data_IF_217628086810
#
_entry.id   IF_217628086810
#
_cell.length_a   1.000
_cell.length_b   1.000
_cell.length_c   1.000
_cell.angle_alpha   90.00
_cell.angle_beta   90.00
_cell.angle_gamma   90.00
#
_symmetry.space_group_name_H-M   'P 1'
#
loop_
_entity.id
_entity.type
_entity.pdbx_description
1 polymer ?
#
# COMPACT_ATOMS: atom_id res chain seq x y z
N UNK A 1 40.04 66.83 -31.31
CA UNK A 1 40.96 67.63 -30.38
C UNK A 1 39.89 67.50 -29.06
N UNK A 2 40.61 67.22 -27.71
CA UNK A 2 39.71 67.41 -26.59
C UNK A 2 39.66 66.06 -26.08
N UNK A 3 40.77 65.73 -24.53
CA UNK A 3 40.23 64.60 -24.20
C UNK A 3 40.27 65.07 -22.87
N UNK A 4 40.22 64.29 -21.73
CA UNK A 4 39.20 63.23 -20.86
C UNK A 4 38.69 63.96 -19.45
N UNK A 5 37.71 63.21 -18.84
CA UNK A 5 37.92 63.50 -17.27
C UNK A 5 37.29 62.27 -16.51
N UNK A 6 38.14 61.89 -15.94
CA UNK A 6 38.56 60.88 -14.81
C UNK A 6 37.50 61.19 -13.76
N UNK A 7 36.62 60.23 -13.50
CA UNK A 7 36.61 60.09 -12.07
C UNK A 7 35.40 58.61 -11.74
N UNK A 8 36.90 57.83 -10.61
CA UNK A 8 36.35 56.59 -9.98
C UNK A 8 35.56 56.57 -9.17
N UNK A 9 34.48 56.02 -9.19
CA UNK A 9 33.52 55.49 -8.48
C UNK A 9 33.75 53.36 -8.45
N UNK A 10 33.86 52.80 -7.36
CA UNK A 10 33.75 51.72 -7.96
C UNK A 10 32.13 51.48 -7.39
N UNK A 11 32.12 51.16 -8.50
CA UNK A 11 30.53 50.22 -8.65
C UNK A 11 30.59 48.81 -7.58
N UNK A 12 29.31 48.51 -6.16
CA UNK A 12 29.28 47.81 -5.75
C UNK A 12 28.74 46.24 -6.55
N UNK A 13 29.82 45.46 -6.64
CA UNK A 13 29.55 43.89 -7.04
C UNK A 13 28.15 43.26 -6.68
N UNK A 14 26.65 43.45 -7.85
CA UNK A 14 25.97 43.04 -7.47
C UNK A 14 26.18 41.32 -7.66
N UNK A 15 26.32 40.02 -6.82
CA UNK A 15 25.39 38.83 -6.51
C UNK A 15 24.51 38.52 -7.07
N UNK A 16 24.27 37.81 -7.88
CA UNK A 16 23.07 37.02 -8.54
C UNK A 16 22.27 36.20 -7.32
N UNK A 17 20.93 36.82 -7.31
CA UNK A 17 20.41 35.92 -6.46
C UNK A 17 20.70 34.29 -6.42
N UNK A 18 20.88 33.25 -5.27
CA UNK A 18 21.14 31.95 -4.61
C UNK A 18 19.54 31.43 -5.68
N UNK A 19 20.25 30.35 -6.85
CA UNK A 19 18.68 29.46 -7.19
C UNK A 19 18.45 29.07 -6.06
N UNK A 20 17.15 28.91 -5.77
CA UNK A 20 16.37 28.41 -5.06
C UNK A 20 15.85 26.91 -5.66
N UNK A 21 16.98 26.06 -5.33
CA UNK A 21 17.06 24.49 -5.43
C UNK A 21 15.26 24.00 -4.86
N UNK A 22 14.65 24.14 -6.21
CA UNK A 22 13.10 23.71 -5.49
C UNK A 22 13.99 21.80 -5.12
N UNK A 23 13.03 21.58 -4.10
CA UNK A 23 13.26 20.30 -3.35
C UNK A 23 12.51 19.41 -4.13
N UNK A 24 12.86 18.66 -4.79
CA UNK A 24 11.43 17.40 -5.40
C UNK A 24 10.85 16.78 -4.46
N UNK A 25 9.44 16.90 -3.76
CA UNK A 25 9.24 16.46 -2.76
C UNK A 25 8.79 14.51 -2.66
N UNK A 26 9.19 14.07 -3.97
CA UNK A 26 9.71 12.84 -3.99
C UNK A 26 10.68 12.08 -3.63
N UNK A 27 12.19 13.09 -3.54
CA UNK A 27 13.03 13.30 -2.59
C UNK A 27 12.99 12.75 -0.90
N UNK A 28 12.30 13.89 -0.49
CA UNK A 28 12.04 13.76 0.79
C UNK A 28 11.06 12.76 1.16
N UNK A 29 10.61 12.04 0.68
CA UNK A 29 9.94 10.30 1.31
C UNK A 29 10.77 9.23 1.80
N UNK A 30 12.46 9.78 1.22
CA UNK A 30 12.77 8.99 0.98
C UNK A 30 14.39 8.74 2.54
N UNK A 31 13.63 9.75 3.32
CA UNK A 31 14.27 9.19 4.56
C UNK A 31 14.15 8.96 5.67
N UNK A 32 13.91 7.35 4.93
CA UNK A 32 12.98 6.46 5.76
C UNK A 32 14.92 6.27 7.03
N UNK A 33 15.19 6.61 8.21
CA UNK A 33 15.73 6.01 8.88
C UNK A 33 16.55 4.73 8.79
N UNK A 34 17.44 4.80 7.88
CA UNK A 34 18.10 3.23 7.60
C UNK A 34 18.82 2.93 8.78
N UNK A 35 17.89 2.09 9.69
CA UNK A 35 18.61 1.31 10.77
C UNK A 35 19.64 0.69 10.39
N UNK A 36 20.96 1.15 10.70
CA UNK A 36 22.37 0.33 9.87
C UNK A 36 22.19 -1.15 10.41
N UNK A 37 21.92 -1.94 9.33
CA UNK A 37 22.17 -3.27 9.49
C UNK A 37 20.92 -4.42 9.38
N UNK A 38 19.76 -3.76 9.18
CA UNK A 38 18.72 -4.56 8.91
C UNK A 38 18.06 -4.43 7.35
N UNK A 39 17.77 -5.45 6.71
CA UNK A 39 17.03 -4.57 5.60
C UNK A 39 15.42 -4.69 5.97
N UNK A 40 14.62 -3.54 4.67
CA UNK A 40 13.72 -3.07 5.43
C UNK A 40 12.42 -4.14 5.12
N UNK A 41 11.14 -3.87 6.43
CA UNK A 41 10.34 -5.22 6.31
C UNK A 41 9.40 -3.81 6.24
N UNK A 42 7.71 -4.74 6.44
CA UNK A 42 6.77 -4.32 6.22
C UNK A 42 6.29 -3.06 7.37
N UNK A 43 7.08 -3.46 8.87
CA UNK A 43 7.15 -2.67 10.34
C UNK A 43 7.71 -1.24 9.93
N UNK A 44 8.70 -0.97 8.92
CA UNK A 44 9.03 0.33 8.32
C UNK A 44 8.43 0.91 7.65
N UNK A 45 7.14 1.05 7.51
CA UNK A 45 6.16 2.06 7.01
C UNK A 45 5.03 2.61 8.07
N UNK A 46 4.60 3.55 7.44
CA UNK A 46 3.25 4.04 8.13
C UNK A 46 2.28 4.72 7.26
N UNK A 47 1.08 4.27 7.45
CA UNK A 47 0.11 4.64 6.83
C UNK A 47 -1.07 5.19 7.53
N UNK A 48 -1.37 5.64 6.40
CA UNK A 48 -2.99 7.14 6.87
C UNK A 48 -4.26 6.10 7.33
N UNK A 49 -5.26 6.55 8.53
CA UNK A 49 -6.11 6.39 9.09
C UNK A 49 -7.53 6.94 8.06
N UNK A 50 -8.28 6.45 7.91
CA UNK A 50 -9.50 6.80 7.92
C UNK A 50 -10.19 8.22 7.78
N UNK A 51 -9.77 8.25 9.00
CA UNK A 51 -9.80 9.86 10.34
C UNK A 51 -8.41 11.27 9.74
N UNK A 52 -7.82 10.37 8.68
CA UNK A 52 -6.15 11.37 8.02
C UNK A 52 -5.09 11.27 9.34
N UNK A 53 -5.23 10.44 10.45
CA UNK A 53 -3.98 10.17 11.52
C UNK A 53 -2.68 9.47 10.48
N UNK A 54 -1.99 9.08 11.09
CA UNK A 54 -0.91 8.52 10.78
C UNK A 54 -0.65 7.44 11.77
N UNK A 55 -0.17 6.24 11.09
CA UNK A 55 -0.05 4.83 11.86
C UNK A 55 0.89 3.98 11.67
N UNK A 56 2.24 3.99 12.30
CA UNK A 56 3.09 3.26 12.08
C UNK A 56 2.66 1.38 12.10
N UNK A 57 2.86 0.83 11.47
CA UNK A 57 2.58 -0.31 11.30
C UNK A 57 3.65 -1.58 12.62
N UNK A 58 4.87 -1.00 12.87
CA UNK A 58 5.57 -0.92 14.15
C UNK A 58 4.73 -1.73 15.03
N UNK A 59 3.30 -0.86 15.22
CA UNK A 59 2.56 -1.45 16.37
C UNK A 59 1.69 -2.57 15.95
N UNK A 60 1.85 -3.24 15.27
CA UNK A 60 1.66 -4.68 15.05
C UNK A 60 3.35 -5.24 14.78
N UNK A 61 3.79 -5.13 14.96
CA UNK A 61 5.15 -6.21 15.31
C UNK A 61 5.16 -7.75 16.64
N UNK A 62 5.44 -8.62 16.07
CA UNK A 62 5.23 -9.87 16.68
C UNK A 62 3.76 -10.25 16.13
N UNK A 63 3.06 -9.73 15.19
CA UNK A 63 1.63 -10.36 14.90
C UNK A 63 1.79 -10.88 13.53
N UNK A 64 1.36 -12.15 13.18
CA UNK A 64 1.15 -12.42 11.44
C UNK A 64 0.34 -10.96 11.01
N UNK A 65 0.32 -10.05 9.98
CA UNK A 65 -0.36 -9.87 9.27
C UNK A 65 -0.79 -9.70 8.24
N UNK A 66 -2.04 -10.03 7.68
CA UNK A 66 -2.65 -10.02 6.12
C UNK A 66 -3.20 -8.89 5.78
N UNK A 67 -2.27 -8.28 5.06
CA UNK A 67 -2.48 -7.20 4.67
C UNK A 67 -3.50 -7.26 3.10
N UNK A 68 -4.99 -6.35 2.88
CA UNK A 68 -5.32 -6.59 1.76
C UNK A 68 -6.22 -5.21 0.94
N UNK A 69 -5.89 -5.13 -0.32
CA UNK A 69 -6.61 -4.01 -0.79
C UNK A 69 -7.76 -4.30 -1.37
N UNK A 70 -8.88 -3.64 -1.29
CA UNK A 70 -10.40 -3.91 -0.95
C UNK A 70 -11.26 -2.63 -1.18
N UNK A 71 -12.66 -3.53 -1.56
CA UNK A 71 -13.26 -2.54 -2.41
C UNK A 71 -14.83 -2.68 -2.12
N UNK A 72 -16.10 -1.79 -2.52
CA UNK A 72 -17.26 -1.73 -1.70
C UNK A 72 -18.40 -2.59 -2.83
N UNK A 73 -17.81 -2.24 -3.99
CA UNK A 73 -18.72 -2.26 -5.14
C UNK A 73 -18.06 -3.51 -6.11
N UNK A 74 -17.11 -4.78 -5.83
CA UNK A 74 -16.49 -5.34 -6.59
C UNK A 74 -17.02 -6.96 -6.75
N UNK A 75 -17.44 -7.62 -7.11
CA UNK A 75 -17.83 -8.82 -7.25
C UNK A 75 -16.84 -9.39 -6.26
N UNK A 76 -15.75 -9.62 -5.59
CA UNK A 76 -15.23 -10.04 -4.72
C UNK A 76 -15.73 -9.64 -2.81
N UNK A 77 -16.34 -8.35 -3.12
CA UNK A 77 -16.61 -8.12 -1.70
C UNK A 77 -17.12 -9.01 -0.67
N UNK A 78 -18.06 -9.95 -1.00
CA UNK A 78 -18.95 -11.02 -0.37
C UNK A 78 -16.98 -11.69 0.82
N UNK A 79 -15.80 -11.24 0.51
CA UNK A 79 -14.81 -11.52 0.92
C UNK A 79 -14.27 -11.48 2.37
N UNK A 80 -15.29 -10.19 2.30
CA UNK A 80 -15.10 -9.42 3.82
C UNK A 80 -15.68 -10.48 4.75
N UNK A 81 -16.81 -11.40 4.71
CA UNK A 81 -16.91 -12.09 5.30
C UNK A 81 -16.38 -13.06 6.19
N UNK A 82 -15.07 -13.83 5.24
CA UNK A 82 -14.14 -14.68 4.93
C UNK A 82 -12.76 -14.03 6.17
N UNK A 83 -12.93 -12.74 5.59
CA UNK A 83 -11.46 -11.87 6.06
C UNK A 83 -11.88 -11.50 7.77
N UNK A 84 -12.76 -11.08 8.04
CA UNK A 84 -13.81 -11.27 9.56
C UNK A 84 -13.68 -11.81 10.17
N UNK A 85 -14.07 -13.67 9.63
CA UNK A 85 -14.01 -14.96 10.32
C UNK A 85 -12.72 -15.52 10.64
N UNK A 86 -11.54 -15.01 9.84
CA UNK A 86 -10.22 -15.23 9.92
C UNK A 86 -9.99 -14.03 11.27
N UNK A 87 -10.27 -12.88 10.88
CA UNK A 87 -9.49 -12.12 12.20
C UNK A 87 -9.97 -12.37 13.29
N UNK A 88 -11.07 -12.56 13.76
CA UNK A 88 -12.25 -13.10 14.70
C UNK A 88 -11.42 -14.14 15.56
N UNK A 89 -11.11 -14.92 14.75
CA UNK A 89 -11.31 -16.46 15.21
C UNK A 89 -9.24 -16.60 15.61
N UNK A 90 -8.61 -15.26 14.66
CA UNK A 90 -7.07 -16.11 14.68
C UNK A 90 -6.26 -14.39 15.80
N UNK A 91 -7.16 -13.65 15.60
CA UNK A 91 -6.68 -12.24 16.60
C UNK A 91 -6.31 -12.40 17.53
N UNK A 92 -6.44 -13.52 18.98
CA UNK A 92 -6.17 -13.43 20.00
C UNK A 92 -4.89 -14.59 19.94
N UNK A 93 -4.82 -15.54 18.97
CA UNK A 93 -3.39 -16.09 18.69
C UNK A 93 -2.61 -15.57 17.50
N UNK A 94 -2.64 -14.25 17.41
CA UNK A 94 -2.14 -13.34 17.27
C UNK A 94 -1.92 -12.68 15.48
N UNK A 95 -3.02 -13.24 15.22
CA UNK A 95 -3.66 -12.36 13.34
C UNK A 95 -3.80 -11.18 13.41
N UNK A 96 -3.37 -10.22 12.40
CA UNK A 96 -3.67 -9.34 12.31
C UNK A 96 -4.17 -9.08 11.06
N UNK A 97 -5.64 -8.22 10.88
CA UNK A 97 -5.77 -8.09 8.95
C UNK A 97 -6.11 -6.54 9.13
N UNK A 98 -5.54 -6.36 8.08
CA UNK A 98 -5.64 -4.22 7.82
C UNK A 98 -5.77 -4.65 5.98
N UNK A 99 -6.97 -3.72 6.24
CA UNK A 99 -7.96 -3.31 4.78
C UNK A 99 -7.84 -2.22 4.47
N UNK A 100 -7.15 -1.95 2.97
CA UNK A 100 -6.53 -0.76 1.94
C UNK A 100 -7.65 -0.45 1.13
N UNK A 101 -8.95 0.42 1.27
CA UNK A 101 -9.42 0.61 0.33
C UNK A 101 -8.24 1.43 -0.80
N UNK A 102 -9.50 0.93 -2.37
CA UNK A 102 -8.60 1.14 -3.32
C UNK A 102 -9.71 1.79 -4.57
N UNK A 103 -9.42 2.54 -5.41
CA UNK A 103 -10.05 2.78 -6.29
C UNK A 103 -9.82 2.59 -7.50
N UNK A 104 -8.58 1.73 -7.86
CA UNK A 104 -8.02 1.63 -9.54
C UNK A 104 -8.15 0.15 -10.06
N UNK A 105 -9.55 -0.47 -9.60
CA UNK A 105 -10.19 -1.76 -10.33
C UNK A 105 -11.38 -1.34 -10.72
N UNK A 106 -11.73 -0.45 -11.69
CA UNK A 106 -13.12 -0.24 -12.20
C UNK A 106 -13.85 0.44 -11.30
N UNK A 107 -13.33 1.81 -10.98
CA UNK A 107 -13.60 2.56 -10.08
C UNK A 107 -14.45 1.61 -8.67
N UNK A 108 -14.17 0.43 -8.39
CA UNK A 108 -15.65 -0.11 -7.79
C UNK A 108 -15.12 0.46 -5.74
N UNK A 109 -14.46 1.73 -5.68
CA UNK A 109 -14.26 2.25 -4.47
C UNK A 109 -14.43 3.63 -4.74
N UNK A 110 -15.58 4.17 -4.78
CA UNK A 110 -15.86 5.64 -5.12
C UNK A 110 -15.88 6.07 -3.77
N UNK A 111 -16.76 5.65 -2.75
CA UNK A 111 -16.85 6.19 -1.27
C UNK A 111 -15.69 7.20 -0.74
N UNK A 112 -15.94 7.40 -0.08
CA UNK A 112 -14.81 8.80 0.51
C UNK A 112 -14.44 7.45 2.10
N UNK A 113 -13.95 7.62 2.58
CA UNK A 113 -12.74 7.00 3.74
C UNK A 113 -14.36 6.99 4.88
N UNK A 114 -14.61 8.08 5.23
CA UNK A 114 -16.14 8.20 6.43
C UNK A 114 -17.23 7.27 5.86
N UNK A 115 -18.04 6.77 4.48
CA UNK A 115 -18.18 6.51 3.42
C UNK A 115 -18.18 4.46 3.69
N UNK A 116 -16.29 4.43 3.54
CA UNK A 116 -16.27 3.22 3.57
C UNK A 116 -16.19 2.26 4.68
N UNK A 117 -15.80 2.95 5.50
CA UNK A 117 -16.17 3.13 7.21
C UNK A 117 -17.56 2.43 7.38
N UNK A 118 -18.69 2.90 7.21
CA UNK A 118 -19.52 3.25 7.19
C UNK A 118 -20.53 1.47 6.70
N UNK A 119 -20.24 1.57 5.48
CA UNK A 119 -20.57 0.27 4.73
C UNK A 119 -19.40 -1.20 5.42
N UNK A 120 -18.22 -0.90 5.62
CA UNK A 120 -17.82 -2.34 5.93
C UNK A 120 -18.25 -2.75 7.52
N UNK A 121 -18.52 -1.29 8.51
CA UNK A 121 -19.51 -1.90 9.34
C UNK A 121 -20.70 -1.94 9.56
N UNK A 122 -21.46 -2.01 8.79
CA UNK A 122 -22.89 -2.10 9.01
C UNK A 122 -23.27 -3.25 7.87
N UNK A 123 -22.62 -3.43 7.07
CA UNK A 123 -23.24 -5.03 5.77
C UNK A 123 -22.21 -5.94 6.01
N UNK A 124 -20.71 -6.14 6.73
CA UNK A 124 -19.95 -6.95 6.99
C UNK A 124 -19.16 -7.09 8.24
N UNK A 125 -20.21 -6.37 9.42
CA UNK A 125 -19.54 -6.24 10.82
C UNK A 125 -18.14 -6.05 11.08
N UNK A 126 -17.31 -5.79 10.04
CA UNK A 126 -15.78 -5.50 10.24
C UNK A 126 -15.31 -5.11 11.55
N UNK A 127 -14.32 -5.42 11.91
CA UNK A 127 -14.10 -5.40 12.86
C UNK A 127 -12.55 -5.42 13.02
N UNK A 128 -11.72 -5.54 11.58
CA UNK A 128 -10.18 -5.19 11.68
C UNK A 128 -9.84 -3.61 11.27
N UNK A 129 -8.73 -3.06 11.36
CA UNK A 129 -8.90 -2.05 10.78
C UNK A 129 -8.90 -1.63 8.92
N UNK A 130 -9.85 -0.77 8.41
CA UNK A 130 -9.90 -0.54 7.58
C UNK A 130 -8.92 1.04 7.06
N UNK A 131 -7.91 0.87 6.60
CA UNK A 131 -7.27 2.56 6.77
C UNK A 131 -7.83 3.57 5.53
N UNK A 132 -7.01 4.76 5.36
CA UNK A 132 -7.79 5.39 4.15
C UNK A 132 -7.00 4.77 2.89
N UNK A 133 -8.57 5.40 1.81
CA UNK A 133 -8.17 4.49 0.45
C UNK A 133 -6.94 5.07 -0.33
N UNK A 134 -6.39 4.05 -0.72
CA UNK A 134 -4.57 4.46 -1.17
C UNK A 134 -4.24 3.88 -3.09
N UNK A 135 -3.44 4.50 -3.48
CA UNK A 135 -3.55 3.78 -4.90
C UNK A 135 -2.02 2.16 -4.29
N UNK A 136 -2.41 1.05 -5.18
CA UNK A 136 -1.45 0.33 -4.88
C UNK A 136 -0.76 0.10 -6.13
N UNK A 137 -1.06 0.72 -7.29
CA UNK A 137 -0.32 0.53 -8.88
C UNK A 137 0.00 2.19 -9.22
N UNK A 138 0.96 1.97 -9.73
CA UNK A 138 1.83 3.30 -10.87
C UNK A 138 2.75 4.04 -9.86
N UNK A 139 2.50 5.25 -10.53
CA UNK A 139 3.80 6.22 -9.61
C UNK A 139 3.16 6.97 -8.56
N UNK A 140 2.38 6.78 -8.01
CA UNK A 140 1.20 7.35 -6.84
C UNK A 140 1.56 6.49 -5.49
N UNK A 141 1.45 4.99 -6.50
CA UNK A 141 1.36 3.61 -5.21
C UNK A 141 1.75 4.14 -3.95
N UNK A 142 1.05 3.60 -2.75
CA UNK A 142 1.83 3.69 -1.61
C UNK A 142 2.64 3.38 -1.27
N UNK A 143 3.49 3.90 -0.10
CA UNK A 143 5.12 3.11 -0.43
C UNK A 143 5.33 1.48 0.54
N UNK A 144 4.04 1.33 0.91
CA UNK A 144 3.94 -0.01 1.06
C UNK A 144 3.49 -0.81 0.40
N UNK A 145 2.67 -0.60 -0.62
CA UNK A 145 1.94 -1.29 -1.59
C UNK A 145 3.43 -1.36 -2.46
N UNK A 146 4.03 -0.62 -2.90
CA UNK A 146 5.36 -0.38 -4.03
C UNK A 146 6.24 -1.62 -3.28
N UNK A 147 6.38 -1.93 -2.29
CA UNK A 147 7.66 -2.63 -1.27
C UNK A 147 6.86 -3.93 -1.30
N UNK A 148 5.36 -4.18 -1.17
CA UNK A 148 5.03 -5.38 -1.05
C UNK A 148 5.23 -6.36 -2.10
N UNK A 149 4.32 -5.25 -3.36
CA UNK A 149 4.81 -5.65 -4.42
C UNK A 149 6.23 -6.18 -5.45
N UNK A 150 7.23 -6.01 -5.05
CA UNK A 150 8.62 -5.58 -5.33
C UNK A 150 8.82 -6.81 -4.60
N UNK A 151 8.40 -7.48 -2.78
CA UNK A 151 8.68 -8.94 -2.37
C UNK A 151 8.26 -9.62 -3.39
N UNK A 152 6.88 -9.66 -3.31
CA UNK A 152 6.14 -10.44 -4.00
C UNK A 152 5.70 -10.44 -4.70
N UNK A 153 6.39 -10.59 -6.02
CA UNK A 153 5.72 -9.99 -7.62
C UNK A 153 4.40 -10.48 -7.64
N UNK A 154 4.33 -12.06 -7.74
CA UNK A 154 2.46 -12.60 -7.71
C UNK A 154 3.02 -13.92 -8.47
N UNK A 155 2.20 -14.36 -8.79
CA UNK A 155 2.40 -15.42 -10.14
C UNK A 155 0.53 -15.71 -10.83
N UNK A 156 0.20 -14.35 -11.34
CA UNK A 156 -1.04 -14.29 -11.44
C UNK A 156 -1.22 -14.95 -13.07
N UNK A 157 -1.72 -15.94 -13.50
CA UNK A 157 -1.68 -16.65 -14.64
C UNK A 157 -3.17 -17.21 -15.32
N UNK A 158 -3.37 -17.95 -16.44
CA UNK A 158 -4.72 -18.67 -16.88
C UNK A 158 -4.93 -19.65 -15.64
N UNK A 159 -4.34 -19.79 -14.51
CA UNK A 159 -5.20 -20.82 -13.65
C UNK A 159 -6.34 -20.08 -12.60
N UNK A 160 -6.23 -18.67 -12.88
CA UNK A 160 -7.08 -17.60 -12.38
C UNK A 160 -8.30 -17.58 -12.71
N UNK A 161 -8.50 -18.22 -14.13
CA UNK A 161 -10.36 -18.45 -14.84
C UNK A 161 -10.73 -16.92 -15.51
N UNK A 162 -11.38 -16.73 -15.15
CA UNK A 162 -12.23 -15.86 -15.64
C UNK A 162 -11.87 -14.55 -15.01
N UNK A 163 -11.36 -14.31 -14.00
CA UNK A 163 -10.49 -12.88 -13.51
C UNK A 163 -9.15 -12.82 -14.63
N UNK A 164 -8.25 -13.51 -15.12
CA UNK A 164 -7.23 -13.65 -16.24
C UNK A 164 -7.70 -13.26 -16.82
N UNK A 165 -8.85 -13.72 -17.36
CA UNK A 165 -9.33 -13.57 -19.19
C UNK A 165 -9.96 -11.81 -18.72
N UNK A 166 -10.74 -11.32 -18.16
CA UNK A 166 -10.69 -9.66 -18.10
C UNK A 166 -9.58 -9.07 -17.70
N UNK A 167 -8.48 -9.22 -16.67
CA UNK A 167 -7.85 -8.70 -16.80
C UNK A 167 -6.56 -8.67 -18.26
N UNK A 168 -6.27 -10.23 -18.90
CA UNK A 168 -5.37 -10.17 -19.78
C UNK A 168 -6.58 -9.17 -21.16
N UNK A 169 -7.67 -9.20 -20.91
CA UNK A 169 -8.69 -8.41 -22.27
C UNK A 169 -8.63 -7.14 -21.76
N UNK A 170 -8.74 -6.10 -20.70
CA UNK A 170 -8.77 -4.68 -20.45
C UNK A 170 -7.67 -4.33 -20.13
N UNK A 171 -6.51 -4.66 -19.58
CA UNK A 171 -4.85 -4.23 -18.85
C UNK A 171 -4.10 -5.56 -19.17
N UNK A 172 -3.84 -6.30 -20.41
CA UNK A 172 -2.71 -6.57 -21.07
C UNK A 172 -1.23 -6.38 -20.88
N UNK A 173 -0.68 -5.44 -20.67
CA UNK A 173 0.39 -4.36 -19.95
C UNK A 173 0.56 -5.06 -18.82
N UNK A 174 -0.76 -5.41 -17.87
CA UNK A 174 -0.35 -5.94 -16.52
C UNK A 174 0.04 -7.49 -16.37
N UNK A 175 -0.35 -8.50 -17.21
CA UNK A 175 0.11 -9.05 -17.15
C UNK A 175 1.92 -9.96 -16.95
N UNK A 176 2.26 -10.64 -16.02
CA UNK A 176 3.50 -10.63 -16.83
C UNK A 176 4.64 -9.43 -15.21
N UNK A 177 3.88 -8.79 -14.77
CA UNK A 177 4.42 -7.53 -14.07
C UNK A 177 3.96 -8.16 -13.00
N UNK A 178 4.63 -7.11 -12.08
CA UNK A 178 4.47 -7.43 -10.49
C UNK A 178 3.11 -6.33 -9.70
N UNK A 179 2.51 -5.93 -11.00
CA UNK A 179 1.78 -4.87 -10.70
C UNK A 179 0.18 -5.87 -9.90
N UNK A 180 -0.73 -5.42 -8.84
CA UNK A 180 -1.96 -5.98 -8.45
C UNK A 180 -2.65 -5.62 -9.43
N UNK A 181 -3.27 -6.68 -9.35
CA UNK A 181 -3.83 -7.28 -10.70
C UNK A 181 -5.92 -6.92 -10.63
N UNK A 182 -6.54 -7.06 -9.03
CA UNK A 182 -7.96 -7.02 -9.02
C UNK A 182 -7.74 -6.48 -7.35
N UNK A 183 -8.50 -5.94 -6.96
CA UNK A 183 -9.39 -5.94 -5.49
C UNK A 183 -9.35 -7.32 -4.80
N UNK A 184 -8.68 -7.25 -3.44
CA UNK A 184 -8.56 -8.57 -2.42
C UNK A 184 -7.50 -9.32 -3.00
N UNK A 185 -6.19 -8.68 -3.94
CA UNK A 185 -4.91 -9.60 -3.49
C UNK A 185 -4.65 -9.24 -1.58
N UNK A 186 -4.18 -10.77 -1.28
CA UNK A 186 -3.93 -10.54 0.36
C UNK A 186 -2.05 -10.34 -0.13
N UNK A 187 -1.40 -10.19 0.95
CA UNK A 187 0.00 -10.03 1.55
C UNK A 187 -0.05 -11.04 3.18
N UNK A 188 1.03 -11.82 2.76
CA UNK A 188 0.93 -12.32 4.40
C UNK A 188 2.19 -12.30 4.76
N UNK A 189 2.39 -11.39 6.15
CA UNK A 189 3.63 -10.96 6.94
C UNK A 189 3.71 -11.72 7.84
N UNK A 190 4.91 -12.27 8.24
CA UNK A 190 5.43 -12.78 9.32
C UNK A 190 5.60 -12.08 10.86
N UNK A 191 5.89 -12.31 11.52
CA UNK A 191 5.51 -11.62 12.84
C UNK A 191 7.11 -10.62 13.25
N UNK A 192 8.32 -10.63 11.97
CA UNK A 192 9.31 -9.73 12.14
C UNK A 192 9.01 -8.69 11.09
N UNK A 193 7.38 -8.74 10.34
CA UNK A 193 7.87 -8.09 9.60
C UNK A 193 8.10 -8.42 7.50
N UNK A 194 8.57 -9.49 7.79
CA UNK A 194 8.99 -9.77 5.93
C UNK A 194 7.25 -10.33 5.75
N UNK A 195 7.90 -9.88 4.08
CA UNK A 195 6.33 -10.59 2.97
C UNK A 195 6.82 -12.28 2.78
N UNK A 196 5.81 -12.80 3.51
CA UNK A 196 5.85 -14.47 2.86
C UNK A 196 5.62 -14.86 1.70
N UNK A 197 4.24 -14.11 1.23
CA UNK A 197 3.08 -14.56 0.30
C UNK A 197 2.37 -13.79 -0.20
N UNK A 198 2.11 -13.29 -1.61
CA UNK A 198 0.99 -13.19 -2.32
C UNK A 198 -0.23 -14.08 -2.15
N UNK A 199 -1.23 -13.52 -2.18
CA UNK A 199 -2.21 -14.55 -2.53
C UNK A 199 -3.22 -13.35 -3.77
N UNK A 200 -3.28 -13.97 -5.00
CA UNK A 200 -3.94 -13.41 -6.18
C UNK A 200 -5.59 -13.11 -5.97
N UNK A 201 -6.11 -12.50 -5.89
CA UNK A 201 -7.52 -11.54 -5.69
C UNK A 201 -8.84 -12.76 -5.65
N UNK A 202 -8.84 -14.01 -6.10
CA UNK A 202 -9.95 -15.72 -6.77
C UNK A 202 -9.64 -16.55 -5.39
N UNK A 203 -7.83 -16.15 -4.88
CA UNK A 203 -8.10 -17.11 -3.62
C UNK A 203 -8.60 -16.51 -2.36
N UNK A 204 -9.31 -17.25 -1.98
CA UNK A 204 -10.39 -16.65 -0.79
C UNK A 204 -9.61 -17.08 0.63
N UNK A 205 -10.38 -16.22 1.64
CA UNK A 205 -9.81 -16.53 3.17
C UNK A 205 -10.09 -17.73 3.78
N UNK A 206 -10.66 -18.90 3.38
CA UNK A 206 -10.48 -20.17 3.70
C UNK A 206 -9.39 -20.96 3.17
N UNK A 207 -9.13 -20.81 1.92
CA UNK A 207 -8.45 -21.09 1.14
C UNK A 207 -6.36 -20.84 1.73
N UNK A 208 -6.59 -19.35 2.17
CA UNK A 208 -5.67 -19.27 3.01
C UNK A 208 -5.04 -19.72 4.81
N UNK A 209 -6.26 -20.56 5.07
CA UNK A 209 -6.08 -20.65 6.59
C UNK A 209 -5.18 -21.94 7.25
N UNK A 210 -4.64 -22.79 6.10
CA UNK A 210 -3.75 -23.51 6.51
C UNK A 210 -2.25 -22.64 6.59
N UNK A 211 -2.05 -21.94 5.62
CA UNK A 211 -1.03 -20.90 5.91
C UNK A 211 -0.38 -20.55 6.92
N UNK A 212 -1.76 -19.74 7.69
CA UNK A 212 -1.99 -18.46 8.47
C UNK A 212 -1.49 -19.71 10.17
N UNK A 213 -1.99 -20.72 9.89
CA UNK A 213 -2.61 -21.60 11.34
C UNK A 213 -1.01 -22.40 11.35
N UNK A 214 -0.22 -22.64 10.27
CA UNK A 214 1.30 -22.49 10.28
C UNK A 214 2.39 -21.52 11.22
N UNK A 215 2.02 -20.62 11.17
CA UNK A 215 2.11 -19.14 11.48
C UNK A 215 1.52 -18.69 13.23
N UNK A 216 0.37 -18.98 12.89
CA UNK A 216 0.38 -18.66 14.22
C UNK A 216 0.34 -19.31 15.43
N UNK A 217 1.00 -18.52 16.21
CA UNK A 217 0.62 -19.22 17.59
C UNK A 217 -0.31 -20.44 18.41
N UNK A 218 -0.10 -21.27 19.27
CA UNK A 218 -1.47 -22.50 19.75
C UNK A 218 -2.08 -21.16 20.79
#
# INVERSE_FOLDING_TARGET
>A
MLAPDHDGRRQPSFLPPEARVGGNPAREARVCHRLVGRPMNAHDFSVKTADGDTRDLREYAGRVLLIVNVASKCGLTPQYEGLEALHRDARDRGLQVLGFPCNQFGEQEPGSDAEIQEFCSTSYDVTFPVFAKVDVNGGEADPLYAYLRAEAPGDFGPDYGFLYEHVASSRPEAIGTDEIKWNFTKFLIDPDGNVVRRYEPTVTPEQIRADLDAMLTA
#
